data_IF_939967891726
#
_entry.id   IF_939967891726
#
_cell.length_a   1.000
_cell.length_b   1.000
_cell.length_c   1.000
_cell.angle_alpha   90.00
_cell.angle_beta   90.00
_cell.angle_gamma   90.00
#
_symmetry.space_group_name_H-M   'P 1'
#
loop_
_entity.id
_entity.type
_entity.pdbx_description
1 polymer ?
#
# COMPACT_ATOMS: atom_id res chain seq x y z
N UNK A 1 -6.49 -21.21 -0.99
CA UNK A 1 -6.51 -19.97 -0.57
C UNK A 1 -5.00 -19.53 -1.55
N UNK A 2 -5.09 -18.43 -1.79
CA UNK A 2 -2.92 -17.87 -2.28
C UNK A 2 -3.26 -16.53 -1.68
N UNK A 3 -2.00 -16.76 -1.27
CA UNK A 3 -1.42 -15.51 -0.81
C UNK A 3 0.13 -14.91 -1.79
N UNK A 4 0.17 -13.55 -1.70
CA UNK A 4 0.78 -12.99 -2.24
C UNK A 4 2.11 -12.53 -2.08
N UNK A 5 3.25 -12.65 -2.15
CA UNK A 5 4.56 -12.34 -1.60
C UNK A 5 4.89 -11.15 -1.83
N UNK A 6 4.48 -10.24 -0.68
CA UNK A 6 5.54 -8.85 0.00
C UNK A 6 5.07 -7.81 -1.35
N UNK A 7 4.48 -7.60 -2.32
CA UNK A 7 4.57 -6.69 -3.57
C UNK A 7 5.04 -5.39 -2.66
N UNK A 8 6.15 -4.68 -3.18
CA UNK A 8 6.25 -2.92 -2.64
C UNK A 8 5.70 -2.19 -3.78
N UNK A 9 4.73 -1.27 -3.34
CA UNK A 9 4.93 -0.57 -4.51
C UNK A 9 4.69 1.10 -3.80
N UNK A 10 4.94 2.00 -4.60
CA UNK A 10 5.32 3.54 -4.54
C UNK A 10 3.76 4.16 -4.34
N UNK A 11 3.35 4.69 -3.47
CA UNK A 11 2.04 5.72 -3.18
C UNK A 11 2.06 6.56 -4.18
N UNK A 12 1.11 6.94 -5.15
CA UNK A 12 1.68 8.09 -5.70
C UNK A 12 0.19 8.48 -6.48
N UNK A 13 -0.21 9.89 -6.77
CA UNK A 13 -1.53 10.23 -7.21
C UNK A 13 -2.34 9.72 -8.19
N UNK A 14 -3.58 9.51 -8.24
CA UNK A 14 -4.01 8.60 -9.24
C UNK A 14 -3.86 9.37 -10.43
N UNK A 15 -3.59 8.73 -11.35
CA UNK A 15 -3.11 9.25 -13.44
C UNK A 15 -4.51 8.87 -14.25
N UNK A 16 -5.31 9.47 -14.25
CA UNK A 16 -6.37 8.78 -15.54
C UNK A 16 -5.76 8.28 -16.75
N UNK A 17 -4.76 8.19 -17.01
CA UNK A 17 -4.38 8.26 -18.16
C UNK A 17 -3.48 6.66 -17.89
N UNK A 18 -3.90 5.70 -17.35
CA UNK A 18 -2.47 4.30 -17.20
C UNK A 18 -3.39 2.96 -17.76
N UNK A 19 -2.83 2.70 -18.52
CA UNK A 19 -3.46 1.36 -18.83
C UNK A 19 -3.71 -0.08 -17.69
N UNK A 20 -3.05 0.48 -16.56
CA UNK A 20 -2.67 -0.19 -15.34
C UNK A 20 -4.00 -0.10 -14.34
N UNK A 21 -4.54 -1.10 -14.01
CA UNK A 21 -5.80 -1.13 -13.08
C UNK A 21 -4.84 -0.72 -11.36
N UNK A 22 -5.46 0.30 -10.76
CA UNK A 22 -4.96 0.94 -9.61
C UNK A 22 -5.88 0.17 -8.36
N UNK A 23 -5.72 0.47 -7.14
CA UNK A 23 -6.55 0.56 -5.91
C UNK A 23 -6.29 1.89 -5.33
N UNK A 24 -7.73 2.66 -5.11
CA UNK A 24 -7.78 3.52 -4.30
C UNK A 24 -7.62 3.63 -2.99
N UNK A 25 -6.56 4.12 -2.05
CA UNK A 25 -6.43 3.98 -0.62
C UNK A 25 -7.60 4.78 0.06
N UNK A 26 -8.66 4.46 0.61
CA UNK A 26 -9.17 5.37 1.88
C UNK A 26 -8.50 6.10 2.79
N UNK A 27 -9.50 7.42 2.77
CA UNK A 27 -8.79 8.72 3.47
C UNK A 27 -8.64 8.37 4.75
N UNK A 28 -9.15 7.47 5.33
CA UNK A 28 -8.99 7.06 6.37
C UNK A 28 -7.97 6.15 7.29
N UNK A 29 -7.43 5.47 5.98
CA UNK A 29 -6.19 4.33 6.13
C UNK A 29 -4.81 5.86 6.31
N UNK A 30 -4.56 6.69 4.99
CA UNK A 30 -3.91 7.70 4.96
C UNK A 30 -3.78 8.59 6.18
N UNK A 31 -4.33 8.89 6.47
CA UNK A 31 -4.61 9.20 7.92
C UNK A 31 -4.15 9.23 9.29
N UNK A 32 -4.80 7.63 9.10
CA UNK A 32 -4.36 6.55 10.54
C UNK A 32 -2.77 6.42 10.52
N UNK A 33 -2.08 6.20 9.14
CA UNK A 33 -0.41 5.97 9.23
C UNK A 33 -0.05 7.02 8.35
N UNK A 34 -0.38 8.27 8.36
CA UNK A 34 0.56 9.95 8.30
C UNK A 34 1.08 9.07 6.65
N UNK A 35 0.37 8.50 5.91
CA UNK A 35 0.87 8.35 4.66
C UNK A 35 1.02 9.28 3.32
N UNK A 36 2.06 9.81 3.14
CA UNK A 36 2.19 10.45 1.78
C UNK A 36 2.58 9.96 0.48
N UNK A 37 2.16 10.48 -0.30
CA UNK A 37 2.94 10.69 -1.72
C UNK A 37 4.25 10.48 -1.68
N UNK A 38 4.80 9.37 -1.91
CA UNK A 38 5.84 8.89 -2.33
C UNK A 38 6.69 7.95 -0.80
N UNK A 39 5.67 7.65 -0.86
CA UNK A 39 5.38 6.52 0.57
C UNK A 39 5.95 4.76 -0.16
N UNK A 40 6.63 4.32 -0.01
CA UNK A 40 6.70 2.62 0.14
C UNK A 40 6.26 2.10 0.57
N UNK A 41 4.82 1.11 -0.09
CA UNK A 41 3.93 0.54 0.97
C UNK A 41 4.12 -0.91 0.57
N UNK A 42 4.10 -1.91 1.37
CA UNK A 42 4.80 -3.59 1.43
C UNK A 42 3.00 -4.15 1.33
N UNK A 43 2.70 -4.82 0.60
CA UNK A 43 1.64 -5.17 0.80
C UNK A 43 1.43 -6.68 0.66
N UNK A 44 0.82 -7.55 1.56
CA UNK A 44 0.39 -8.57 1.20
C UNK A 44 -1.22 -8.42 1.42
N UNK A 45 -1.52 -9.81 0.11
CA UNK A 45 -2.79 -10.08 -0.01
C UNK A 45 -3.07 -11.44 0.31
N UNK A 46 -3.96 -12.04 1.39
CA UNK A 46 -4.44 -13.08 1.47
C UNK A 46 -5.87 -13.03 0.65
N UNK A 47 -6.56 -14.06 0.00
CA UNK A 47 -7.43 -14.81 -0.25
C UNK A 47 -8.46 -15.22 0.03
N UNK A 48 -9.31 -15.31 0.47
CA UNK A 48 -10.12 -16.20 1.24
C UNK A 48 -11.40 -16.78 0.20
N UNK A 49 -12.85 -17.54 0.90
CA UNK A 49 -13.81 -17.83 0.29
C UNK A 49 -14.51 -16.97 -0.01
N UNK A 50 -15.51 -17.15 -1.18
CA UNK A 50 -16.24 -16.16 -1.20
C UNK A 50 -15.29 -14.37 -1.99
N UNK A 51 -14.53 -14.77 -1.91
CA UNK A 51 -13.76 -13.16 -2.86
C UNK A 51 -13.34 -12.38 -1.57
N UNK A 52 -13.57 -12.72 -0.09
CA UNK A 52 -12.81 -11.80 0.80
C UNK A 52 -11.17 -11.53 0.31
N UNK A 53 -10.66 -10.65 0.81
CA UNK A 53 -9.56 -10.36 0.85
C UNK A 53 -8.84 -9.47 1.50
N UNK A 54 -7.76 -10.08 2.41
CA UNK A 54 -7.35 -9.21 3.54
C UNK A 54 -6.25 -8.58 3.27
N UNK A 55 -6.18 -7.59 3.39
CA UNK A 55 -5.08 -6.81 2.87
C UNK A 55 -4.32 -5.98 3.81
N UNK A 56 -2.67 -6.42 3.99
CA UNK A 56 -2.19 -5.90 5.39
C UNK A 56 -0.94 -5.03 4.76
N UNK A 57 -1.17 -3.96 5.09
CA UNK A 57 -0.02 -2.30 4.76
C UNK A 57 1.22 -2.08 5.75
N UNK A 58 2.24 -2.48 5.77
CA UNK A 58 3.65 -2.22 6.14
C UNK A 58 3.94 -0.98 5.49
N UNK A 59 4.42 -0.04 6.34
CA UNK A 59 5.24 0.93 5.71
C UNK A 59 6.21 0.95 6.78
N UNK A 60 7.46 0.84 5.46
CA UNK A 60 8.90 0.87 6.53
C UNK A 60 8.97 2.10 6.90
N UNK A 61 9.34 2.62 8.23
CA UNK A 61 9.73 3.96 8.89
C UNK A 61 10.45 4.45 8.26
N UNK A 62 10.11 5.42 7.23
CA UNK A 62 11.61 6.49 7.27
C UNK A 62 12.44 6.48 8.50
N UNK A 63 13.38 5.56 7.98
CA UNK A 63 14.94 5.95 8.82
C UNK A 63 15.01 7.39 8.70
N UNK A 64 14.46 7.97 9.87
CA UNK A 64 15.22 9.56 10.15
C UNK A 64 16.77 9.39 9.99
N UNK A 65 17.33 10.11 8.58
CA UNK A 65 18.75 9.99 8.34
C UNK A 65 19.66 10.94 9.21
N UNK A 66 20.19 10.82 10.09
CA UNK A 66 21.48 11.39 10.49
C UNK A 66 21.17 13.06 11.14
N UNK A 67 21.20 13.01 12.23
CA UNK A 67 21.43 13.84 12.88
C UNK A 67 22.80 13.30 13.68
N UNK A 68 24.09 14.07 13.29
CA UNK A 68 25.40 14.28 13.54
C UNK A 68 26.27 13.49 13.01
#
# INVERSE_FOLDING_TARGET
MARTKGETTKLVSAKTNSDSLRATVPSFIVKSLHLEVGDKLEWEIESFEHGVVKVVIVRSKKTEGGAL
#
